data_IF_101696572753
#
_entry.id   IF_101696572753
#
_cell.length_a   1.000
_cell.length_b   1.000
_cell.length_c   1.000
_cell.angle_alpha   90.00
_cell.angle_beta   90.00
_cell.angle_gamma   90.00
#
_symmetry.space_group_name_H-M   'P 1'
#
loop_
_entity.id
_entity.type
_entity.pdbx_description
1 polymer ?
#
# COMPACT_ATOMS: atom_id res chain seq x y z
N UNK A 1 -47.56 1.75 6.65
CA UNK A 1 -47.25 0.95 5.39
C UNK A 1 -45.40 1.02 5.53
N UNK A 2 -45.25 -0.70 5.77
CA UNK A 2 -43.92 -0.78 5.85
C UNK A 2 -43.43 -1.22 4.32
N UNK A 3 -42.49 -0.81 3.62
CA UNK A 3 -41.73 -1.27 2.22
C UNK A 3 -40.21 -2.07 2.85
N UNK A 4 -39.95 -3.36 2.74
CA UNK A 4 -39.15 -3.73 2.32
C UNK A 4 -37.91 -3.59 1.50
N UNK A 5 -36.62 -3.93 1.53
CA UNK A 5 -36.13 -4.34 0.36
C UNK A 5 -35.03 -3.73 -0.47
N UNK A 6 -33.91 -3.47 -0.21
CA UNK A 6 -32.61 -3.72 -1.10
C UNK A 6 -32.64 -2.50 -2.21
N UNK A 7 -31.22 -1.83 -1.99
CA UNK A 7 -30.27 -1.86 -3.09
C UNK A 7 -28.90 -1.55 -3.11
N UNK A 8 -28.07 -2.63 -2.81
CA UNK A 8 -26.63 -3.14 -2.85
C UNK A 8 -26.81 -3.02 -4.03
N UNK A 9 -25.71 -1.92 -4.43
CA UNK A 9 -24.78 -2.94 -5.93
C UNK A 9 -23.73 -2.04 -5.73
N UNK A 10 -22.16 -2.94 -5.43
CA UNK A 10 -21.09 -2.22 -5.61
C UNK A 10 -19.77 -2.82 -5.63
N UNK A 11 -20.30 -3.81 -5.99
CA UNK A 11 -19.10 -4.88 -6.33
C UNK A 11 -17.57 -4.27 -6.07
N UNK A 12 -16.79 -5.44 -5.47
CA UNK A 12 -15.52 -5.28 -5.06
C UNK A 12 -15.06 -6.00 -6.15
N UNK A 13 -14.21 -4.65 -6.59
CA UNK A 13 -13.46 -5.67 -8.07
C UNK A 13 -12.27 -6.28 -7.08
N UNK A 14 -11.76 -7.38 -7.69
CA UNK A 14 -10.39 -7.64 -7.48
C UNK A 14 -9.37 -6.82 -8.02
N UNK A 15 -8.62 -6.08 -6.97
CA UNK A 15 -8.16 -5.37 -7.16
C UNK A 15 -6.92 -6.27 -7.41
N UNK A 16 -6.39 -5.97 -8.70
CA UNK A 16 -5.70 -6.56 -9.96
C UNK A 16 -4.66 -6.10 -9.34
N UNK A 17 -3.24 -6.78 -9.08
CA UNK A 17 -2.38 -5.96 -8.62
C UNK A 17 -2.04 -4.61 -9.74
N UNK A 18 -1.60 -3.24 -9.13
CA UNK A 18 -1.36 -2.98 -10.69
C UNK A 18 -0.04 -2.98 -10.81
N UNK A 19 0.03 -3.42 -11.94
CA UNK A 19 1.32 -4.11 -12.63
C UNK A 19 1.89 -2.76 -13.06
N UNK A 20 1.50 -1.58 -13.21
CA UNK A 20 2.49 -0.55 -13.44
C UNK A 20 2.72 0.65 -12.22
N UNK A 21 3.93 0.74 -11.70
CA UNK A 21 3.76 2.09 -10.87
C UNK A 21 3.49 3.19 -11.16
N UNK A 22 2.71 3.79 -10.69
CA UNK A 22 2.29 4.77 -10.70
C UNK A 22 3.35 5.97 -10.41
N UNK A 23 3.41 7.37 -11.39
CA UNK A 23 4.38 8.17 -11.08
C UNK A 23 4.84 9.01 -10.04
N UNK A 24 3.74 8.70 -8.92
CA UNK A 24 4.26 9.04 -7.58
C UNK A 24 4.72 7.72 -6.71
N UNK A 25 4.20 6.14 -6.73
CA UNK A 25 5.07 5.70 -6.22
C UNK A 25 6.69 5.69 -6.37
N UNK A 26 7.26 5.82 -7.36
CA UNK A 26 9.29 5.96 -7.26
C UNK A 26 9.43 7.08 -6.33
N UNK A 27 9.41 8.49 -6.01
CA UNK A 27 9.22 9.11 -5.09
C UNK A 27 8.86 8.60 -3.57
N UNK A 28 7.95 7.74 -3.11
CA UNK A 28 7.66 7.31 -2.14
C UNK A 28 8.37 6.38 -1.65
N UNK A 29 9.14 5.26 -2.68
CA UNK A 29 9.85 3.93 -2.60
C UNK A 29 11.25 4.91 -2.03
N UNK A 30 11.39 6.28 -3.01
CA UNK A 30 13.20 6.91 -2.46
C UNK A 30 13.21 7.43 -1.34
N UNK A 31 12.32 8.09 -0.69
CA UNK A 31 11.87 8.72 0.49
C UNK A 31 11.82 7.06 1.08
N UNK A 32 11.07 6.22 1.50
CA UNK A 32 11.56 5.06 2.27
C UNK A 32 12.37 4.61 2.18
N UNK A 33 13.42 4.43 1.14
CA UNK A 33 14.78 3.62 1.27
C UNK A 33 15.66 4.50 1.99
N UNK A 34 15.72 6.07 1.52
CA UNK A 34 16.95 7.06 2.62
C UNK A 34 16.79 6.86 3.82
N UNK A 35 14.97 6.76 4.28
CA UNK A 35 14.48 7.16 5.44
C UNK A 35 14.99 5.72 6.48
N UNK A 36 14.06 4.76 5.79
CA UNK A 36 14.51 3.30 6.86
C UNK A 36 15.68 2.54 6.45
N UNK A 37 16.38 3.11 5.30
CA UNK A 37 17.67 2.59 5.04
C UNK A 37 17.20 1.20 4.45
N UNK A 38 16.38 0.68 3.63
CA UNK A 38 15.93 -0.85 3.49
C UNK A 38 15.55 -0.67 1.88
N UNK A 39 15.88 -2.41 1.19
CA UNK A 39 16.01 -2.01 -0.18
C UNK A 39 14.91 -2.01 -1.49
N UNK A 40 15.19 -0.94 -2.12
CA UNK A 40 13.76 -0.46 -2.81
C UNK A 40 13.02 -1.53 -3.48
N UNK A 41 13.43 -2.74 -3.54
CA UNK A 41 12.32 -3.48 -3.95
C UNK A 41 11.25 -3.81 -2.74
N UNK A 42 11.63 -3.69 -1.15
CA UNK A 42 10.97 -3.78 -0.06
C UNK A 42 10.10 -2.79 -0.38
N UNK A 43 10.96 -1.41 -0.28
CA UNK A 43 10.15 -0.06 -0.04
C UNK A 43 8.65 -0.17 -1.33
N UNK A 44 9.14 -0.67 -2.26
CA UNK A 44 8.30 -0.78 -3.52
C UNK A 44 6.92 -1.56 -3.43
N UNK A 45 7.65 -2.72 -2.50
CA UNK A 45 6.30 -3.51 -1.49
C UNK A 45 5.36 -3.23 -0.84
N UNK A 46 6.04 -2.24 0.08
CA UNK A 46 5.71 -1.36 0.98
C UNK A 46 4.51 -0.07 0.45
N UNK A 47 4.93 0.08 -0.66
CA UNK A 47 3.95 1.66 -0.86
C UNK A 47 2.94 0.46 -1.36
N UNK A 48 3.15 -0.76 -2.19
CA UNK A 48 2.07 -1.74 -3.02
C UNK A 48 1.14 -1.86 -2.09
N UNK A 49 1.66 -2.55 -0.48
CA UNK A 49 0.68 -2.63 0.66
C UNK A 49 -0.09 -1.36 1.00
N UNK A 50 0.98 -0.64 1.27
CA UNK A 50 0.18 0.33 1.77
C UNK A 50 -0.21 1.88 1.43
N UNK A 51 -0.07 1.72 0.17
CA UNK A 51 -0.12 3.32 -1.00
C UNK A 51 0.57 4.25 -0.06
N UNK A 52 0.11 5.42 0.15
CA UNK A 52 0.65 6.57 0.74
C UNK A 52 0.17 6.54 2.12
N UNK A 53 0.28 5.99 2.81
CA UNK A 53 -0.27 5.78 4.52
C UNK A 53 1.53 5.21 5.00
N UNK A 54 1.77 5.94 5.09
CA UNK A 54 3.37 6.19 5.59
C UNK A 54 3.50 5.74 6.72
N UNK A 55 2.55 6.06 7.95
CA UNK A 55 2.63 5.75 9.09
C UNK A 55 2.91 4.30 9.28
N UNK A 56 2.12 3.27 8.44
CA UNK A 56 2.05 1.38 8.04
C UNK A 56 3.12 1.17 7.55
N UNK A 57 3.93 1.70 6.67
CA UNK A 57 4.98 2.06 6.12
C UNK A 57 6.21 1.84 7.22
N UNK A 58 6.38 2.57 7.54
CA UNK A 58 7.30 2.84 8.83
C UNK A 58 7.15 1.48 9.74
N UNK A 59 6.30 1.31 10.28
CA UNK A 59 6.03 0.43 11.25
C UNK A 59 6.21 -1.42 10.53
N UNK A 60 6.24 -1.07 9.28
CA UNK A 60 6.04 -2.40 8.44
C UNK A 60 7.72 -2.62 8.21
N UNK A 61 8.47 -1.16 8.12
CA UNK A 61 9.91 -1.28 7.24
C UNK A 61 10.93 -1.48 8.65
N UNK A 62 10.23 -0.92 9.57
CA UNK A 62 10.82 -1.55 11.15
C UNK A 62 10.83 -2.76 11.67
N UNK A 63 9.96 -3.78 11.10
CA UNK A 63 9.53 -5.13 11.03
C UNK A 63 10.60 -5.89 10.59
N UNK A 64 11.00 -4.92 9.07
CA UNK A 64 12.35 -5.14 8.34
C UNK A 64 13.50 -5.80 9.03
N UNK A 65 13.62 -3.80 9.17
CA UNK A 65 15.16 -4.26 10.14
C UNK A 65 15.12 -5.38 11.39
N UNK A 66 14.42 -5.49 12.27
CA UNK A 66 14.39 -6.14 13.31
C UNK A 66 14.73 -7.87 12.85
N UNK A 67 14.54 -7.92 11.38
CA UNK A 67 14.64 -9.43 10.90
C UNK A 67 16.24 -9.48 10.02
N UNK A 68 16.61 -8.29 10.18
CA UNK A 68 18.21 -8.57 9.43
C UNK A 68 19.18 -8.62 10.30
#
# INVERSE_FOLDING_TARGET
MPRQAAKEPGTGRPKKPRSRPLKGEEAEVNHIVETQNISPAQARELVRRYGNDWRKIEEAAKTYKENS
#
